data_IF_412404610562
#
_entry.id   IF_412404610562
#
_cell.length_a   1.000
_cell.length_b   1.000
_cell.length_c   1.000
_cell.angle_alpha   90.00
_cell.angle_beta   90.00
_cell.angle_gamma   90.00
#
_symmetry.space_group_name_H-M   'P 1'
#
loop_
_entity.id
_entity.type
_entity.pdbx_description
1 polymer ?
#
# COMPACT_ATOMS: atom_id res chain seq x y z
N UNK A 1 -11.36 -14.34 -10.00
CA UNK A 1 -9.54 -14.19 -9.15
C UNK A 1 -9.21 -12.97 -8.68
N UNK A 2 -9.80 -12.27 -7.44
CA UNK A 2 -10.13 -11.43 -7.06
C UNK A 2 -8.57 -10.64 -6.87
N UNK A 3 -7.68 -11.25 -6.30
CA UNK A 3 -5.95 -10.52 -6.90
C UNK A 3 -5.55 -10.29 -8.39
N UNK A 4 -6.05 -10.88 -9.04
CA UNK A 4 -5.90 -9.97 -10.29
C UNK A 4 -6.43 -9.14 -11.06
N UNK A 5 -7.55 -9.13 -10.24
CA UNK A 5 -8.78 -7.87 -10.65
C UNK A 5 -7.76 -6.38 -9.18
N UNK A 6 -8.07 -6.84 -7.96
CA UNK A 6 -7.07 -6.15 -7.56
C UNK A 6 -5.63 -5.26 -7.91
N UNK A 7 -4.80 -6.38 -8.49
CA UNK A 7 -3.40 -5.39 -9.90
C UNK A 7 -4.17 -4.69 -10.68
N UNK A 8 -4.98 -5.46 -11.79
CA UNK A 8 -5.26 -4.93 -12.81
C UNK A 8 -5.99 -3.05 -12.30
N UNK A 9 -6.77 -2.80 -11.43
CA UNK A 9 -7.37 -1.76 -10.69
C UNK A 9 -6.46 -0.96 -10.05
N UNK A 10 -5.62 -1.36 -9.50
CA UNK A 10 -4.64 -0.65 -9.05
C UNK A 10 -3.47 0.01 -10.04
N UNK A 11 -3.25 -0.93 -10.86
CA UNK A 11 -2.23 -0.46 -12.42
C UNK A 11 -3.19 0.90 -13.33
N UNK A 12 -4.33 0.67 -13.22
CA UNK A 12 -5.36 1.45 -14.08
C UNK A 12 -5.32 2.76 -12.98
N UNK A 13 -5.36 2.77 -11.56
CA UNK A 13 -5.49 4.00 -11.11
C UNK A 13 -3.73 4.83 -10.95
N UNK A 14 -2.74 3.82 -11.15
CA UNK A 14 -1.24 4.29 -11.03
C UNK A 14 -1.52 4.90 -12.36
N UNK A 15 -1.23 4.69 -13.64
CA UNK A 15 -1.43 5.11 -14.77
C UNK A 15 -1.91 6.18 -14.88
N UNK A 16 -3.35 6.32 -14.61
CA UNK A 16 -4.01 7.52 -14.63
C UNK A 16 -3.65 8.85 -13.85
N UNK A 17 -3.02 8.46 -12.48
CA UNK A 17 -2.66 9.59 -11.89
C UNK A 17 -0.77 10.01 -11.85
N UNK A 18 -0.29 8.71 -12.29
CA UNK A 18 1.38 9.13 -11.97
C UNK A 18 1.65 10.10 -13.02
N UNK A 19 2.60 10.69 -12.23
CA UNK A 19 3.54 11.82 -13.11
C UNK A 19 4.72 11.10 -13.79
N UNK A 20 4.90 10.79 -14.61
CA UNK A 20 6.03 10.08 -15.35
C UNK A 20 7.40 10.80 -15.14
N UNK A 21 7.50 12.03 -14.91
CA UNK A 21 8.98 12.72 -15.18
C UNK A 21 9.27 12.51 -13.88
N UNK A 22 8.58 11.82 -12.89
CA UNK A 22 9.19 11.74 -11.43
C UNK A 22 9.16 10.16 -11.21
N UNK A 23 8.52 9.21 -12.04
CA UNK A 23 8.64 7.83 -11.24
C UNK A 23 9.71 7.51 -10.98
N UNK A 24 11.38 7.52 -11.88
CA UNK A 24 12.66 7.37 -11.32
C UNK A 24 12.84 7.45 -9.86
N UNK A 25 12.15 8.33 -9.03
CA UNK A 25 11.96 8.08 -7.85
C UNK A 25 10.74 7.93 -7.06
N UNK A 26 10.03 8.22 -7.37
CA UNK A 26 8.51 7.91 -6.36
C UNK A 26 8.54 6.21 -6.68
N UNK A 27 9.17 4.97 -7.27
CA UNK A 27 9.07 4.09 -7.68
C UNK A 27 9.57 3.69 -6.62
N UNK A 28 10.61 3.99 -5.52
CA UNK A 28 11.06 3.54 -3.92
C UNK A 28 10.03 4.12 -3.34
N UNK A 29 8.88 4.44 -3.51
CA UNK A 29 7.87 4.53 -2.42
C UNK A 29 7.70 3.64 -2.48
N UNK A 30 7.12 2.74 -3.80
CA UNK A 30 5.99 1.88 -4.08
C UNK A 30 6.79 0.08 -3.69
N UNK A 31 8.25 0.22 -3.47
CA UNK A 31 8.99 -0.95 -3.48
C UNK A 31 9.32 -1.16 -1.70
N UNK A 32 8.87 0.28 -1.26
CA UNK A 32 9.13 0.18 0.13
C UNK A 32 8.30 0.47 1.07
N UNK A 33 6.96 0.31 0.46
CA UNK A 33 5.45 0.11 0.94
C UNK A 33 4.70 -1.89 0.81
N UNK A 34 5.38 -2.06 -0.83
CA UNK A 34 5.30 -3.83 -0.52
C UNK A 34 6.09 -4.13 -0.02
N UNK A 35 7.53 -3.52 0.64
CA UNK A 35 8.22 -4.03 1.65
C UNK A 35 7.66 -4.03 2.62
N UNK A 36 6.99 -3.23 3.52
CA UNK A 36 6.12 -3.09 4.64
C UNK A 36 5.09 -4.23 4.48
N UNK A 37 4.01 -3.99 3.36
CA UNK A 37 3.06 -5.06 3.33
C UNK A 37 3.44 -6.96 3.63
N UNK A 38 4.47 -6.95 3.26
CA UNK A 38 5.35 -8.55 2.68
C UNK A 38 5.69 -8.46 4.51
N UNK A 39 6.23 -7.73 5.32
CA UNK A 39 6.72 -8.09 6.50
C UNK A 39 5.51 -8.04 7.64
N UNK A 40 4.67 -7.54 7.10
CA UNK A 40 3.26 -7.37 8.11
C UNK A 40 2.19 -8.96 8.31
N UNK A 41 2.54 -9.30 6.36
CA UNK A 41 1.79 -10.16 6.15
C UNK A 41 2.77 -11.78 6.59
N UNK A 42 3.75 -11.65 6.34
CA UNK A 42 4.43 -12.97 6.84
C UNK A 42 4.06 -13.09 8.69
N UNK A 43 4.33 -11.93 9.15
CA UNK A 43 4.07 -12.54 10.70
C UNK A 43 2.87 -11.95 10.74
N UNK A 44 1.61 -11.77 10.47
CA UNK A 44 0.28 -11.73 10.90
C UNK A 44 -0.33 -13.30 9.98
N UNK A 45 0.16 -13.81 8.98
CA UNK A 45 0.19 -14.95 8.45
C UNK A 45 0.71 -16.07 9.77
N UNK A 46 1.95 -16.12 9.72
CA UNK A 46 2.83 -16.64 10.55
C UNK A 46 2.32 -17.50 12.03
N UNK A 47 1.11 -16.10 12.59
CA UNK A 47 0.47 -16.10 13.66
C UNK A 47 -0.82 -16.43 13.91
N UNK A 48 -1.37 -16.68 12.41
CA UNK A 48 -2.42 -17.65 12.30
C UNK A 48 -3.72 -16.44 12.14
N UNK A 49 -3.43 -15.21 11.76
CA UNK A 49 -4.25 -14.31 12.30
C UNK A 49 -5.62 -13.85 10.93
N UNK A 50 -5.22 -14.06 9.83
CA UNK A 50 -5.66 -14.49 8.61
C UNK A 50 -4.98 -15.20 7.45
N UNK A 51 -5.65 -14.87 6.76
CA UNK A 51 -5.13 -16.22 5.57
C UNK A 51 -5.77 -15.29 4.48
N UNK A 52 -4.99 -15.50 2.80
CA UNK A 52 -5.23 -15.11 1.67
C UNK A 52 -5.82 -16.65 0.85
N UNK A 53 -7.37 -16.52 0.93
CA UNK A 53 -7.87 -17.32 -0.48
C UNK A 53 -7.65 -17.26 -2.26
N UNK A 54 -7.79 -18.53 -2.82
CA UNK A 54 -7.52 -18.25 -4.52
C UNK A 54 -6.43 -17.58 -4.43
N UNK A 55 -5.42 -17.83 -4.15
CA UNK A 55 -3.69 -17.42 -4.39
C UNK A 55 -3.55 -17.67 -5.51
N UNK A 56 -3.02 -16.89 -6.93
CA UNK A 56 -3.09 -17.82 -8.28
C UNK A 56 -1.11 -18.11 -7.99
N UNK A 57 -0.48 -16.66 -7.42
CA UNK A 57 0.53 -17.11 -7.35
C UNK A 57 1.39 -16.28 -5.95
N UNK A 58 1.86 -17.40 -5.32
CA UNK A 58 2.42 -16.64 -3.97
C UNK A 58 3.81 -16.08 -3.72
N UNK A 59 4.01 -15.11 -2.90
CA UNK A 59 5.25 -14.58 -2.71
C UNK A 59 5.05 -14.37 -1.02
N UNK A 60 6.19 -15.21 -0.33
CA UNK A 60 5.92 -15.32 0.99
C UNK A 60 4.58 -15.70 1.40
N UNK A 61 3.89 -15.64 1.98
CA UNK A 61 2.87 -15.74 2.60
C UNK A 61 1.49 -15.11 1.97
N UNK A 62 1.97 -13.87 1.08
CA UNK A 62 1.26 -13.06 0.47
C UNK A 62 0.99 -13.56 -1.26
N UNK A 63 0.07 -12.98 -1.85
CA UNK A 63 -0.37 -13.03 -3.18
C UNK A 63 0.35 -12.28 -3.80
N UNK A 64 1.13 -12.44 -5.11
CA UNK A 64 2.41 -11.53 -5.74
C UNK A 64 1.27 -10.34 -6.48
N UNK A 65 0.34 -10.62 -6.86
CA UNK A 65 -0.87 -9.73 -7.42
C UNK A 65 -1.65 -8.87 -6.74
N UNK A 66 -1.32 -9.23 -5.41
CA UNK A 66 -1.53 -8.20 -4.15
C UNK A 66 -0.77 -6.89 -4.29
N UNK A 67 0.42 -7.85 -3.43
CA UNK A 67 1.77 -6.46 -3.36
C UNK A 67 2.53 -6.06 -4.53
N UNK A 68 2.73 -6.45 -5.97
CA UNK A 68 3.17 -5.84 -7.34
C UNK A 68 1.59 -5.31 -7.75
N UNK A 69 0.45 -5.30 -7.46
CA UNK A 69 -0.58 -4.12 -7.40
C UNK A 69 -0.86 -3.40 -6.20
N UNK A 70 -1.90 -3.29 -5.12
CA UNK A 70 -1.83 -2.19 -4.26
C UNK A 70 -1.17 -1.88 -3.57
N UNK A 71 -0.80 -2.72 -2.90
CA UNK A 71 0.93 -1.97 -2.13
C UNK A 71 2.09 -0.82 -3.01
N UNK A 72 2.30 -1.19 -4.05
CA UNK A 72 3.15 -1.16 -4.93
C UNK A 72 2.62 0.35 -5.31
N UNK A 73 1.72 0.01 -5.81
CA UNK A 73 0.83 1.56 -6.54
C UNK A 73 0.58 2.49 -5.85
N UNK A 74 -0.19 2.18 -4.57
CA UNK A 74 -0.17 3.17 -3.54
C UNK A 74 1.11 4.00 -3.08
N UNK A 75 1.62 2.61 -2.64
CA UNK A 75 3.36 3.97 -2.09
C UNK A 75 3.92 4.63 -3.16
N UNK A 76 3.88 4.20 -4.89
CA UNK A 76 4.43 5.09 -5.61
C UNK A 76 3.71 6.62 -5.78
N UNK A 77 1.75 6.05 -5.71
CA UNK A 77 1.19 7.44 -5.59
C UNK A 77 1.33 8.32 -4.30
N UNK A 78 1.62 7.45 -3.25
CA UNK A 78 1.72 8.57 -1.95
C UNK A 78 3.17 8.88 -1.80
N UNK A 79 4.29 8.52 -2.50
CA UNK A 79 5.12 9.42 -2.39
C UNK A 79 5.43 10.52 -3.73
N UNK A 80 4.25 10.40 -4.70
CA UNK A 80 4.33 11.29 -5.78
C UNK A 80 3.37 12.48 -5.20
N UNK A 81 2.62 12.23 -4.33
CA UNK A 81 1.52 13.22 -4.04
C UNK A 81 1.70 13.78 -2.45
N UNK A 82 2.74 13.24 -2.14
CA UNK A 82 3.19 13.59 -0.60
C UNK A 82 3.16 15.30 -0.31
N UNK A 83 2.44 15.62 0.92
CA UNK A 83 2.57 17.02 0.47
C UNK A 83 3.78 17.52 1.31
N UNK A 84 3.74 18.57 1.33
CA UNK A 84 4.85 19.95 1.84
C UNK A 84 4.80 20.18 3.23
N UNK A 85 3.02 20.24 3.65
CA UNK A 85 2.62 20.93 5.18
C UNK A 85 2.38 19.74 5.53
N UNK A 86 2.77 19.91 7.10
CA UNK A 86 1.96 18.50 8.00
C UNK A 86 0.93 18.25 8.14
N UNK A 87 0.24 18.79 8.02
CA UNK A 87 -1.40 19.11 8.16
C UNK A 87 -2.02 18.23 7.24
N UNK A 88 -1.47 18.67 5.96
CA UNK A 88 -1.95 17.81 4.59
C UNK A 88 -1.23 16.76 4.34
N UNK A 89 -0.44 16.13 4.85
CA UNK A 89 0.58 15.31 5.44
C UNK A 89 -0.58 14.04 6.04
N UNK A 90 -1.00 14.40 7.20
CA UNK A 90 -1.37 13.76 8.10
C UNK A 90 -3.03 13.57 7.51
N UNK A 91 -3.43 14.53 7.00
CA UNK A 91 -4.72 14.32 6.18
C UNK A 91 -5.01 13.53 4.85
N UNK A 92 -3.46 13.26 4.33
CA UNK A 92 -2.86 12.46 3.47
C UNK A 92 -3.45 10.63 3.89
N UNK A 93 -2.42 10.61 5.07
CA UNK A 93 -2.44 9.74 5.63
C UNK A 93 -4.04 8.88 5.68
N UNK A 94 -4.73 9.44 6.58
CA UNK A 94 -6.07 9.54 6.53
C UNK A 94 -7.28 8.94 5.63
N UNK A 95 -6.70 9.94 4.53
CA UNK A 95 -7.63 9.56 3.54
C UNK A 95 -7.09 8.13 2.70
N UNK A 96 -5.74 8.16 2.33
CA UNK A 96 -5.02 6.46 2.04
C UNK A 96 -5.68 5.31 2.63
N UNK A 97 -5.35 5.53 4.19
CA UNK A 97 -5.66 4.52 5.17
C UNK A 97 -7.63 4.28 4.79
N UNK A 98 -8.11 5.10 4.46
CA UNK A 98 -9.71 5.01 4.37
C UNK A 98 -10.16 4.24 3.31
N UNK A 99 -9.73 4.71 2.20
CA UNK A 99 -9.42 4.01 0.75
C UNK A 99 -8.82 2.91 0.80
N UNK A 100 -7.68 2.50 1.48
CA UNK A 100 -7.24 0.99 1.63
C UNK A 100 -8.15 0.05 2.36
N UNK A 101 -8.55 0.71 3.31
CA UNK A 101 -9.48 -0.01 4.32
C UNK A 101 -10.57 -0.35 3.63
N UNK A 102 -11.35 0.19 2.66
CA UNK A 102 -12.41 -0.09 2.08
C UNK A 102 -12.05 -1.37 0.89
N UNK A 103 -11.08 -1.09 0.36
CA UNK A 103 -10.45 -2.29 -0.51
C UNK A 103 -10.19 -3.60 0.15
N UNK A 104 -9.73 -3.60 1.41
CA UNK A 104 -9.95 -4.65 2.29
C UNK A 104 -11.02 -5.35 2.79
N UNK A 105 -11.86 -4.48 2.88
CA UNK A 105 -13.28 -4.90 3.48
C UNK A 105 -13.86 -5.66 2.74
N UNK A 106 -13.43 -5.11 1.57
CA UNK A 106 -14.40 -5.38 -0.45
C UNK A 106 -13.75 -7.07 -0.13
N UNK A 107 -12.20 -7.08 -0.07
CA UNK A 107 -11.70 -8.08 -0.47
C UNK A 107 -12.02 -9.35 0.89
N UNK A 108 -12.30 -8.97 2.10
CA UNK A 108 -12.89 -9.69 3.33
C UNK A 108 -14.17 -9.96 2.52
N UNK A 109 -15.09 -9.05 2.37
CA UNK A 109 -16.60 -9.69 1.58
C UNK A 109 -16.33 -10.58 0.74
N UNK A 110 -15.64 -10.39 -0.16
CA UNK A 110 -15.80 -11.35 -1.22
C UNK A 110 -15.06 -12.62 -0.89
N UNK A 111 -14.89 -13.08 0.58
CA UNK A 111 -13.68 -14.31 0.99
C UNK A 111 -12.86 -13.99 0.50
N UNK A 112 -12.11 -13.06 -0.17
CA UNK A 112 -10.48 -13.23 -0.92
C UNK A 112 -9.28 -13.44 0.40
N UNK A 113 -9.75 -12.35 1.25
CA UNK A 113 -9.09 -12.12 2.57
C UNK A 113 -10.15 -12.78 3.73
N UNK A 114 -9.11 -13.82 4.29
CA UNK A 114 -10.12 -14.65 5.33
C UNK A 114 -9.40 -13.89 6.90
N UNK A 115 -10.08 -13.63 7.80
CA UNK A 115 -9.97 -13.08 8.74
C UNK A 115 -10.16 -14.66 10.35
N UNK A 116 -9.36 -14.83 10.72
CA UNK A 116 -9.17 -15.80 11.29
C UNK A 116 -9.42 -15.40 13.07
N UNK A 117 -7.97 -14.68 13.31
CA UNK A 117 -8.25 -14.18 14.84
C UNK A 117 -7.91 -12.54 14.93
N UNK A 118 -8.37 -12.06 13.60
CA UNK A 118 -8.09 -10.93 13.21
C UNK A 118 -9.39 -9.63 13.21
N UNK A 119 -8.66 -8.28 13.68
CA UNK A 119 -10.18 -7.20 13.74
C UNK A 119 -9.93 -6.55 12.70
N UNK A 120 -10.64 -5.71 12.34
CA UNK A 120 -10.49 -4.84 11.52
C UNK A 120 -10.39 -3.66 11.80
N UNK A 121 -10.38 -3.25 13.10
CA UNK A 121 -8.99 -1.94 13.74
C UNK A 121 -7.60 -2.47 13.51
N UNK A 122 -6.84 -3.73 13.81
CA UNK A 122 -5.79 -3.81 13.65
C UNK A 122 -5.40 -3.31 11.88
N UNK A 123 -5.84 -3.73 11.21
CA UNK A 123 -5.64 -3.30 9.65
C UNK A 123 -5.74 -1.69 9.65
N UNK A 124 -6.50 -1.17 10.20
CA UNK A 124 -6.43 0.43 10.32
C UNK A 124 -5.39 1.06 10.78
N UNK A 125 -5.02 0.52 12.18
CA UNK A 125 -3.90 0.67 12.76
C UNK A 125 -2.67 0.21 12.28
N UNK A 126 -2.53 -0.59 11.91
CA UNK A 126 -1.16 -1.12 10.89
C UNK A 126 -1.27 -0.11 9.30
N UNK A 127 -2.13 0.09 9.09
CA UNK A 127 -2.04 1.07 7.53
C UNK A 127 -1.50 1.99 8.06
N UNK A 128 -1.91 2.75 9.16
CA UNK A 128 -1.62 4.00 9.90
C UNK A 128 -0.26 4.14 9.74
N UNK A 129 -0.09 3.03 10.93
CA UNK A 129 1.68 3.26 11.26
C UNK A 129 2.54 3.26 10.25
N UNK A 130 1.99 1.89 9.06
CA UNK A 130 2.85 1.80 8.01
C UNK A 130 3.25 3.20 7.13
N UNK A 131 2.01 3.53 6.66
CA UNK A 131 1.69 5.39 5.97
C UNK A 131 2.38 6.14 6.33
N UNK A 132 2.50 6.20 8.03
CA UNK A 132 2.98 7.18 8.46
C UNK A 132 4.83 6.98 8.61
N UNK A 133 5.35 5.76 8.72
CA UNK A 133 6.69 5.12 8.79
C UNK A 133 7.06 5.47 7.78
N UNK A 134 6.16 4.92 6.32
CA UNK A 134 6.51 5.31 4.56
C UNK A 134 6.58 6.46 4.75
N UNK A 135 5.51 7.88 4.54
CA UNK A 135 5.57 9.35 4.98
C UNK A 135 7.22 9.73 5.56
N UNK A 136 7.96 9.28 6.58
CA UNK A 136 9.19 9.32 7.00
C UNK A 136 10.06 8.88 5.89
N UNK A 137 10.21 8.17 5.46
CA UNK A 137 10.86 7.21 4.53
C UNK A 137 11.32 8.30 3.39
N UNK A 138 10.04 8.71 2.69
CA UNK A 138 9.75 9.66 1.75
C UNK A 138 10.63 10.85 1.87
N UNK A 139 10.32 11.72 3.11
CA UNK A 139 11.06 12.45 3.50
C UNK A 139 12.68 12.43 3.75
N UNK A 140 12.78 11.32 4.24
CA UNK A 140 14.46 11.01 4.37
C UNK A 140 15.08 11.03 3.08
N UNK A 141 14.38 9.98 2.48
CA UNK A 141 14.84 9.83 0.73
C UNK A 141 15.00 11.09 0.03
N UNK A 142 14.07 11.83 0.45
CA UNK A 142 13.51 13.21 -0.79
C UNK A 142 12.98 12.47 -2.12
N UNK A 143 11.86 11.68 -1.90
CA UNK A 143 11.23 10.79 -2.83
C UNK A 143 10.24 11.88 -3.52
N UNK A 144 9.77 12.65 -3.02
CA UNK A 144 9.24 13.33 -3.32
C UNK A 144 9.25 14.15 -4.31
N UNK A 145 8.36 14.78 -5.71
CA UNK A 145 8.77 15.66 -6.47
C UNK A 145 9.01 17.01 -6.03
N UNK A 146 8.49 17.47 -4.92
CA UNK A 146 8.74 19.24 -4.59
C UNK A 146 10.29 19.10 -3.50
N UNK A 147 10.84 17.67 -3.20
CA UNK A 147 11.82 17.68 -2.50
C UNK A 147 13.52 17.66 -3.81
N UNK A 148 12.94 17.57 -5.15
CA UNK A 148 14.05 17.66 -6.03
C UNK A 148 13.48 18.69 -6.62
N UNK A 149 12.53 19.32 -7.12
CA UNK A 149 12.47 20.66 -7.45
C UNK A 149 13.19 21.94 -7.03
N UNK A 150 14.37 22.23 -8.02
CA UNK A 150 15.55 23.00 -7.25
C UNK A 150 16.89 22.27 -7.33
N UNK A 151 17.18 20.97 -8.11
CA UNK A 151 18.28 20.36 -8.55
C UNK A 151 18.27 20.61 -9.77
#
# INVERSE_FOLDING_TARGET
>A
MPWIITFVVSWIILFLLVDWRYIKYTVWGGLLALSFQLVVDEIAIGLNLYDFSNVVIRIFDSSLFFTLGAPFCIGVLYAQTYPKNNILRLINVIVLTALFFIMEYSLVHIGALKYLHWHYLYSLIIDVAALLALGNLITIFKLSPWMRRGK
#
